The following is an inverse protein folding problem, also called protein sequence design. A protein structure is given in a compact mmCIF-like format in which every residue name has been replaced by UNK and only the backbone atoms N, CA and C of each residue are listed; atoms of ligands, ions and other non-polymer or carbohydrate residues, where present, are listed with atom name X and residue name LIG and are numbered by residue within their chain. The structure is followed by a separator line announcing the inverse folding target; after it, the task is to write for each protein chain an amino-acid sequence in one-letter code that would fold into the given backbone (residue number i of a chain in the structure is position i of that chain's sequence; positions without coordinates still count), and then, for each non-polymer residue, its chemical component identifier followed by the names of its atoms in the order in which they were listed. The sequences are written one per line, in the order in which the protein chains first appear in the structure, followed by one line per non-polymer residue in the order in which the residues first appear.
data_IF_682882755369
#
_entry.id   IF_682882755369
#
_cell.length_a   1.000
_cell.length_b   1.000
_cell.length_c   1.000
_cell.angle_alpha   90.00
_cell.angle_beta   90.00
_cell.angle_gamma   90.00
#
_symmetry.space_group_name_H-M   'P 1'
#
loop_
_entity.id
_entity.type
_entity.pdbx_description
1 polymer ?
#
# COMPACT_ATOMS: atom_id res chain seq x y z
N UNK A 1 27.09 4.34 21.79
CA UNK A 1 25.86 3.36 22.25
C UNK A 1 26.37 2.34 20.88
N UNK A 2 27.22 1.38 22.23
CA UNK A 2 26.99 0.08 21.19
C UNK A 2 25.98 -0.54 21.28
N UNK A 3 25.44 -0.85 20.45
CA UNK A 3 24.65 -1.82 19.69
C UNK A 3 24.55 -3.32 19.36
N UNK A 4 24.66 -4.37 20.16
CA UNK A 4 24.96 -5.88 19.91
C UNK A 4 23.90 -6.15 18.89
N UNK A 5 23.92 -6.49 17.63
CA UNK A 5 23.27 -7.14 16.33
C UNK A 5 22.58 -8.41 17.27
N UNK A 6 21.08 -7.96 17.25
CA UNK A 6 20.05 -9.33 17.84
C UNK A 6 19.26 -9.22 18.85
N UNK A 7 20.14 -8.21 19.97
CA UNK A 7 19.65 -7.82 21.26
C UNK A 7 18.36 -6.55 21.07
N UNK A 8 17.65 -6.66 21.87
CA UNK A 8 16.02 -5.50 22.03
C UNK A 8 16.31 -4.37 22.61
N UNK A 9 17.75 -4.83 23.26
CA UNK A 9 18.29 -3.50 24.01
C UNK A 9 19.56 -3.05 23.96
N UNK A 10 19.85 -1.67 23.84
CA UNK A 10 21.08 -0.96 23.94
C UNK A 10 21.88 -0.55 25.31
N UNK A 11 22.99 -0.52 25.06
CA UNK A 11 23.94 -0.48 26.92
C UNK A 11 23.93 0.86 26.43
N UNK A 12 23.57 1.69 26.99
CA UNK A 12 24.58 3.23 26.97
C UNK A 12 25.78 3.69 28.04
N UNK A 13 26.80 3.17 27.55
CA UNK A 13 27.99 3.53 28.20
C UNK A 13 27.68 5.50 28.66
N UNK A 14 27.81 6.22 29.70
CA UNK A 14 28.10 7.29 29.79
C UNK A 14 29.73 7.15 30.57
N UNK A 15 30.57 7.55 29.91
CA UNK A 15 31.84 8.70 30.31
C UNK A 15 31.84 9.10 31.07
N UNK A 16 31.43 9.22 31.92
CA UNK A 16 31.97 10.13 33.49
C UNK A 16 32.40 9.17 34.30
N UNK A 17 33.18 10.04 35.30
CA UNK A 17 33.86 8.98 36.73
C UNK A 17 33.38 8.42 37.21
N UNK A 18 31.98 8.37 37.00
CA UNK A 18 31.23 6.89 37.40
C UNK A 18 30.39 6.71 36.38
N UNK A 19 30.62 5.06 35.63
CA UNK A 19 30.02 4.31 34.57
C UNK A 19 28.87 4.29 34.94
N UNK A 20 27.91 4.61 34.50
CA UNK A 20 26.42 4.53 34.64
C UNK A 20 26.33 3.77 33.42
N UNK A 21 25.44 2.77 33.55
CA UNK A 21 25.28 1.70 32.48
C UNK A 21 23.40 1.98 32.40
N UNK A 22 22.97 2.30 31.22
CA UNK A 22 21.16 2.75 31.00
C UNK A 22 21.37 1.34 30.07
N UNK A 23 19.88 0.87 29.91
CA UNK A 23 20.15 -0.59 29.04
C UNK A 23 18.32 0.09 28.78
N UNK A 24 18.61 0.80 27.08
CA UNK A 24 17.43 1.32 26.37
C UNK A 24 16.94 0.43 25.83
N UNK A 25 15.66 -0.30 26.00
CA UNK A 25 15.26 -0.75 25.06
C UNK A 25 15.48 -0.27 23.50
N UNK A 26 15.57 -0.92 22.47
CA UNK A 26 15.89 -0.37 21.25
C UNK A 26 14.94 -1.18 20.17
N UNK A 27 13.79 -1.13 19.36
CA UNK A 27 13.45 -1.98 18.75
C UNK A 27 14.30 -2.12 17.48
N UNK A 28 14.73 -3.37 17.28
CA UNK A 28 15.55 -3.93 16.11
C UNK A 28 15.15 -3.92 14.74
N UNK A 29 13.70 -4.02 14.85
CA UNK A 29 12.40 -3.59 13.40
C UNK A 29 13.01 -1.97 13.48
N UNK A 30 13.19 -0.96 14.20
CA UNK A 30 13.28 0.78 13.23
C UNK A 30 14.38 0.40 12.98
N UNK A 31 15.61 0.47 13.59
CA UNK A 31 17.16 -0.03 13.22
C UNK A 31 17.22 -0.63 11.71
N UNK A 32 16.34 -1.79 11.49
CA UNK A 32 16.37 -2.07 10.01
C UNK A 32 15.94 -1.40 8.88
N UNK A 33 14.32 -1.15 9.59
CA UNK A 33 14.00 -0.06 8.51
C UNK A 33 14.70 1.39 8.23
N UNK A 34 14.90 2.03 9.11
CA UNK A 34 16.39 2.93 8.83
C UNK A 34 17.06 2.87 7.74
N UNK A 35 17.62 1.79 8.41
CA UNK A 35 18.93 1.03 7.24
C UNK A 35 17.82 0.45 5.69
N UNK A 36 16.77 0.20 5.57
CA UNK A 36 16.10 0.03 4.08
C UNK A 36 15.82 1.30 3.77
N UNK A 37 15.92 2.25 4.13
CA UNK A 37 15.55 3.51 4.09
C UNK A 37 16.25 4.59 3.48
N UNK A 38 17.65 4.37 4.09
CA UNK A 38 18.90 4.83 3.47
C UNK A 38 19.32 4.14 2.36
N UNK A 39 19.20 3.03 2.22
CA UNK A 39 19.69 2.20 0.85
C UNK A 39 18.77 2.95 0.06
N UNK A 40 17.38 2.59 0.01
CA UNK A 40 16.77 2.82 -0.94
C UNK A 40 16.89 3.93 -1.88
N UNK A 41 16.92 4.81 -0.69
CA UNK A 41 17.34 6.74 -0.67
C UNK A 41 18.99 6.69 -1.74
N UNK A 42 19.68 5.77 -1.32
CA UNK A 42 20.78 5.89 -2.04
C UNK A 42 20.98 5.48 -3.18
N UNK A 43 20.24 3.75 -3.58
CA UNK A 43 19.71 3.47 -4.51
C UNK A 43 19.31 4.65 -5.74
N UNK A 44 18.50 4.61 -5.15
CA UNK A 44 17.28 6.20 -6.00
C UNK A 44 17.87 7.01 -6.43
N UNK A 45 19.26 8.02 -5.45
CA UNK A 45 20.27 8.96 -5.98
C UNK A 45 20.97 8.37 -6.81
N UNK A 46 22.05 7.02 -6.60
CA UNK A 46 22.91 6.70 -7.62
C UNK A 46 23.14 6.53 -9.33
N UNK A 47 21.71 6.75 -9.87
CA UNK A 47 21.40 6.48 -10.95
C UNK A 47 21.54 4.80 -11.08
N UNK A 48 21.36 3.71 -10.28
CA UNK A 48 21.10 2.80 -10.73
C UNK A 48 20.11 2.16 -10.99
N UNK A 49 19.98 2.09 -12.15
CA UNK A 49 18.51 1.27 -12.81
C UNK A 49 17.17 0.75 -12.20
N UNK A 50 17.40 0.03 -10.99
CA UNK A 50 16.87 -0.57 -9.76
C UNK A 50 15.00 -0.25 -10.27
N UNK A 51 15.22 0.60 -10.13
CA UNK A 51 13.93 1.65 -10.30
C UNK A 51 13.45 2.30 -11.50
N UNK A 52 12.03 1.83 -11.93
CA UNK A 52 11.80 1.96 -12.92
C UNK A 52 12.05 3.67 -12.97
N UNK A 53 12.69 4.38 -14.28
CA UNK A 53 12.95 5.41 -14.22
C UNK A 53 11.68 7.01 -14.05
N UNK A 54 10.91 6.27 -15.18
CA UNK A 54 9.38 7.26 -15.14
C UNK A 54 8.54 7.16 -13.87
N UNK A 55 8.95 5.94 -13.09
CA UNK A 55 8.29 6.24 -11.47
C UNK A 55 9.05 7.18 -10.61
N UNK A 56 10.34 7.24 -10.19
CA UNK A 56 11.37 7.90 -10.13
C UNK A 56 10.80 9.28 -10.39
N UNK A 57 10.65 9.95 -11.41
CA UNK A 57 10.54 10.99 -11.79
C UNK A 57 9.13 11.41 -11.42
N UNK A 58 7.91 11.11 -11.74
CA UNK A 58 6.40 10.93 -11.07
C UNK A 58 6.26 11.58 -9.66
N UNK A 59 7.15 10.94 -8.75
CA UNK A 59 7.59 11.19 -7.07
C UNK A 59 8.16 12.53 -7.12
N UNK A 60 9.44 12.87 -7.87
CA UNK A 60 10.05 14.33 -7.51
C UNK A 60 9.12 15.23 -8.32
N UNK A 61 8.76 14.38 -9.29
CA UNK A 61 8.08 16.06 -10.34
C UNK A 61 7.12 14.97 -11.19
N UNK A 62 5.67 15.61 -10.11
CA UNK A 62 4.24 15.42 -10.07
C UNK A 62 3.87 15.99 -11.53
N UNK A 63 4.75 16.83 -12.41
CA UNK A 63 4.29 18.04 -13.60
C UNK A 63 4.65 16.19 -15.03
N UNK A 64 5.47 15.61 -14.39
CA UNK A 64 5.70 14.71 -15.72
C UNK A 64 4.73 13.58 -15.06
N UNK A 65 4.31 13.52 -14.54
CA UNK A 65 2.76 12.85 -14.72
C UNK A 65 2.17 12.85 -15.87
N UNK A 66 0.87 11.49 -16.30
CA UNK A 66 0.37 11.54 -17.16
C UNK A 66 -0.91 12.28 -16.45
N UNK A 67 -2.10 13.62 -17.06
CA UNK A 67 -3.16 13.67 -16.53
C UNK A 67 -3.66 12.98 -16.67
N UNK A 68 -4.59 12.70 -15.55
CA UNK A 68 -6.18 11.89 -15.58
C UNK A 68 -6.94 12.72 -17.18
N UNK A 69 -7.22 11.63 -17.84
CA UNK A 69 -8.13 12.25 -18.81
C UNK A 69 -10.00 12.78 -18.10
N UNK A 70 -10.61 13.34 -18.70
CA UNK A 70 -11.78 14.36 -18.34
C UNK A 70 -12.22 13.84 -17.06
N UNK A 71 -11.64 14.76 -16.46
CA UNK A 71 -12.12 14.10 -14.56
C UNK A 71 -13.44 14.45 -14.95
N UNK A 72 -14.04 15.67 -15.49
CA UNK A 72 -15.47 15.91 -15.39
C UNK A 72 -16.73 14.65 -15.97
N UNK A 73 -16.15 14.20 -17.23
CA UNK A 73 -16.77 13.52 -17.31
C UNK A 73 -17.09 12.07 -16.41
N UNK A 74 -15.30 11.48 -16.14
CA UNK A 74 -15.15 10.12 -15.27
C UNK A 74 -16.24 10.69 -14.05
N UNK A 75 -16.45 11.98 -13.41
CA UNK A 75 -17.09 11.88 -11.79
C UNK A 75 -18.36 12.05 -12.50
N UNK A 76 -19.09 12.21 -13.51
CA UNK A 76 -20.36 12.62 -13.99
C UNK A 76 -21.24 11.64 -13.43
N UNK A 77 -22.23 12.53 -12.39
CA UNK A 77 -23.48 11.36 -12.02
C UNK A 77 -24.18 10.77 -13.04
N UNK A 78 -25.14 11.53 -13.37
CA UNK A 78 -25.75 11.07 -14.61
C UNK A 78 -25.52 10.03 -16.13
N UNK A 79 -24.13 9.59 -15.68
CA UNK A 79 -23.70 8.49 -16.91
C UNK A 79 -22.32 8.00 -16.64
N UNK A 80 -22.04 7.58 -17.85
CA UNK A 80 -20.72 7.31 -18.17
C UNK A 80 -19.92 6.37 -16.79
N UNK A 81 -18.85 6.67 -16.45
CA UNK A 81 -17.98 5.56 -15.47
C UNK A 81 -18.47 5.38 -13.97
N UNK A 82 -18.71 6.66 -13.66
CA UNK A 82 -19.17 6.55 -12.64
C UNK A 82 -20.90 5.89 -12.22
N UNK A 83 -21.67 5.79 -13.20
CA UNK A 83 -22.91 5.19 -13.60
C UNK A 83 -22.51 3.52 -13.65
N UNK A 84 -21.69 3.15 -14.50
CA UNK A 84 -21.05 1.56 -14.27
C UNK A 84 -20.48 1.67 -12.96
N UNK A 85 -19.49 2.06 -12.08
CA UNK A 85 -19.26 1.70 -11.11
C UNK A 85 -20.13 1.60 -10.26
N UNK A 86 -21.33 2.47 -9.97
CA UNK A 86 -22.20 2.25 -9.12
C UNK A 86 -22.98 1.09 -9.34
N UNK A 87 -23.51 0.30 -10.63
CA UNK A 87 -23.86 -1.24 -10.93
C UNK A 87 -23.50 -1.88 -10.68
N UNK A 88 -21.85 -2.15 -10.53
CA UNK A 88 -21.17 -3.46 -9.94
C UNK A 88 -20.11 -2.82 -8.58
N UNK A 89 -20.82 -2.05 -7.81
CA UNK A 89 -20.00 -1.81 -6.66
C UNK A 89 -20.14 -3.41 -5.65
N UNK A 90 -19.20 -4.42 -5.35
CA UNK A 90 -19.21 -5.40 -4.60
C UNK A 90 -19.72 -4.87 -3.10
N UNK A 91 -19.14 -3.70 -2.98
CA UNK A 91 -19.46 -2.99 -1.16
C UNK A 91 -20.67 -2.33 -1.35
N UNK A 92 -21.87 -2.24 -1.02
CA UNK A 92 -23.26 -1.40 -0.90
C UNK A 92 -22.75 -0.26 0.15
N UNK A 93 -21.43 -0.34 0.91
CA UNK A 93 -21.57 0.75 2.22
C UNK A 93 -20.38 2.15 1.73
N UNK A 94 -19.76 1.73 0.11
CA UNK A 94 -19.36 2.34 -0.59
C UNK A 94 -19.87 4.10 -1.07
N UNK A 95 -19.22 5.31 -0.27
CA UNK A 95 -19.83 6.69 -0.14
C UNK A 95 -19.52 7.22 -1.16
N UNK A 96 -20.06 8.97 -1.49
CA UNK A 96 -19.65 9.42 -2.48
C UNK A 96 -18.26 9.62 -2.78
N UNK A 97 -17.71 9.90 -1.89
CA UNK A 97 -15.97 10.54 -1.99
C UNK A 97 -14.80 9.41 -2.22
N UNK A 98 -15.81 8.26 -1.63
CA UNK A 98 -14.60 6.34 -2.04
C UNK A 98 -14.70 6.23 -3.52
N UNK A 99 -16.24 6.55 -4.21
CA UNK A 99 -16.50 6.45 -5.57
C UNK A 99 -15.57 7.27 -6.22
N UNK A 100 -15.61 8.62 -5.91
CA UNK A 100 -14.97 8.97 -6.70
C UNK A 100 -13.48 9.01 -6.48
N UNK A 101 -12.59 8.84 -5.19
CA UNK A 101 -10.88 8.14 -5.24
C UNK A 101 -11.41 7.14 -5.85
N UNK A 102 -11.88 6.46 -5.99
CA UNK A 102 -11.57 5.05 -6.82
C UNK A 102 -11.76 4.99 -8.23
N UNK A 103 -12.71 5.90 -8.64
CA UNK A 103 -13.10 6.02 -10.24
C UNK A 103 -11.45 7.27 -10.92
N UNK A 104 -10.92 8.00 -10.00
CA UNK A 104 -9.56 8.46 -9.94
C UNK A 104 -8.57 7.73 -10.28
N UNK A 105 -8.70 7.02 -9.47
CA UNK A 105 -7.34 5.56 -9.19
C UNK A 105 -7.63 4.61 -10.48
N UNK A 106 -9.07 4.21 -10.55
CA UNK A 106 -8.73 3.20 -12.01
C UNK A 106 -8.87 4.15 -13.44
N UNK A 107 -8.45 5.11 -13.43
CA UNK A 107 -8.14 5.92 -15.00
C UNK A 107 -7.31 6.50 -14.74
N UNK A 108 -5.94 6.83 -13.84
CA UNK A 108 -5.38 6.86 -13.38
C UNK A 108 -4.24 6.40 -14.28
N UNK A 109 -3.31 7.01 -15.46
CA UNK A 109 -2.23 5.97 -15.96
C UNK A 109 -0.76 5.95 -15.40
N UNK A 110 -0.37 6.73 -14.36
CA UNK A 110 1.11 6.53 -13.59
C UNK A 110 0.67 6.53 -12.26
N UNK A 111 0.03 7.29 -11.39
CA UNK A 111 -0.04 7.85 -10.57
C UNK A 111 -1.17 8.22 -9.64
N UNK A 112 -1.63 7.40 -8.83
CA UNK A 112 -3.16 8.62 -7.64
C UNK A 112 -2.96 8.04 -6.14
N UNK A 113 -3.14 9.62 -5.76
CA UNK A 113 -2.70 9.86 -4.18
C UNK A 113 -3.98 9.45 -3.49
N UNK A 114 -4.63 8.61 -2.68
CA UNK A 114 -5.83 8.59 -2.16
C UNK A 114 -5.39 9.22 -0.41
N UNK A 115 -5.63 10.71 -0.08
CA UNK A 115 -5.29 11.16 1.36
C UNK A 115 -6.67 11.04 2.35
N UNK A 116 -6.72 10.87 3.40
CA UNK A 116 -7.55 10.72 4.24
C UNK A 116 -7.46 10.63 5.69
N UNK A 117 -8.47 11.09 6.36
CA UNK A 117 -8.45 10.90 8.03
C UNK A 117 -8.13 9.64 8.81
N UNK A 118 -7.76 8.65 9.49
CA UNK A 118 -8.55 7.55 10.32
C UNK A 118 -9.58 7.58 9.69
N UNK A 119 -9.75 6.36 9.55
CA UNK A 119 -11.52 5.54 9.97
C UNK A 119 -12.00 5.96 8.99
N UNK A 120 -11.64 6.78 7.84
CA UNK A 120 -12.07 7.29 6.53
C UNK A 120 -12.64 6.15 5.63
N UNK A 121 -12.11 5.01 5.72
CA UNK A 121 -12.65 4.01 5.48
C UNK A 121 -11.99 3.65 3.94
N UNK A 122 -10.66 4.05 4.10
CA UNK A 122 -9.18 3.74 3.14
C UNK A 122 -9.34 2.59 2.50
N UNK A 123 -8.85 1.26 3.69
CA UNK A 123 -8.77 0.21 3.56
C UNK A 123 -9.97 -0.24 2.14
N UNK A 124 -11.13 0.00 3.03
CA UNK A 124 -12.44 -0.65 2.06
C UNK A 124 -12.50 0.48 1.08
N UNK A 125 -12.50 1.10 0.29
CA UNK A 125 -11.93 2.00 -0.94
C UNK A 125 -11.14 1.12 -1.49
N UNK A 126 -9.36 0.68 -0.98
CA UNK A 126 -9.03 -0.16 -1.61
C UNK A 126 -9.00 -1.13 -1.96
N UNK A 127 -10.10 -2.21 -1.12
CA UNK A 127 -10.75 -3.45 -1.82
C UNK A 127 -11.68 -3.37 -2.68
N UNK A 128 -12.49 -2.49 -2.76
CA UNK A 128 -13.44 -1.95 -3.76
C UNK A 128 -12.24 -2.09 -5.00
N UNK A 129 -11.60 -1.08 -5.41
CA UNK A 129 -10.57 -0.44 -6.00
C UNK A 129 -10.28 -1.58 -6.57
N UNK A 130 -9.68 -2.58 -5.99
CA UNK A 130 -8.81 -3.42 -6.01
C UNK A 130 -9.98 -4.85 -7.07
N UNK A 131 -10.83 -4.65 -6.67
CA UNK A 131 -12.11 -5.44 -7.28
C UNK A 131 -12.47 -4.85 -8.21
N UNK A 132 -12.74 -3.64 -8.79
CA UNK A 132 -12.95 -3.25 -9.79
C UNK A 132 -12.06 -3.16 -11.48
N UNK A 133 -10.72 -3.29 -10.42
CA UNK A 133 -9.31 -3.45 -11.77
C UNK A 133 -9.52 -4.67 -11.95
N UNK A 134 -9.52 -5.75 -11.11
CA UNK A 134 -9.64 -7.41 -12.03
C UNK A 134 -10.80 -7.29 -12.68
N UNK A 135 -12.10 -7.03 -12.27
CA UNK A 135 -13.09 -6.72 -13.23
C UNK A 135 -13.21 -6.05 -14.06
N UNK A 136 -12.40 -5.36 -14.49
CA UNK A 136 -12.22 -4.30 -15.87
C UNK A 136 -11.07 -5.59 -16.22
N UNK A 137 -10.56 -6.10 -15.76
CA UNK A 137 -9.28 -6.59 -16.74
C UNK A 137 -10.04 -7.87 -17.18
N UNK A 138 -10.66 -8.57 -16.80
CA UNK A 138 -11.78 -9.83 -17.18
C UNK A 138 -12.39 -9.24 -18.36
N UNK A 139 -13.01 -8.15 -18.44
CA UNK A 139 -13.88 -7.73 -19.64
C UNK A 139 -13.37 -7.49 -20.14
N UNK A 140 -11.86 -7.18 -20.72
CA UNK A 140 -11.04 -6.43 -21.72
C UNK A 140 -10.43 -7.59 -22.46
N UNK A 141 -10.81 -9.21 -21.91
CA UNK A 141 -10.52 -10.36 -22.48
C UNK A 141 -9.11 -11.17 -21.76
N UNK A 142 -9.88 -11.53 -20.86
CA UNK A 142 -9.34 -12.21 -19.56
C UNK A 142 -7.81 -12.17 -19.41
N UNK A 143 -7.77 -10.72 -19.30
CA UNK A 143 -6.39 -9.89 -18.89
C UNK A 143 -6.41 -10.47 -17.04
N UNK A 144 -5.38 -11.36 -16.82
CA UNK A 144 -5.47 -11.52 -15.49
C UNK A 144 -4.48 -10.49 -14.94
N UNK A 145 -5.15 -9.24 -13.87
CA UNK A 145 -4.38 -8.43 -13.45
C UNK A 145 -3.12 -8.84 -11.80
N UNK A 146 -2.54 -7.86 -12.62
CA UNK A 146 -1.65 -8.58 -11.57
C UNK A 146 -1.83 -7.70 -10.32
N UNK A 147 -1.99 -7.26 -8.80
CA UNK A 147 -1.74 -6.03 -7.98
C UNK A 147 -0.67 -6.32 -6.92
N UNK A 148 -0.15 -5.49 -6.86
CA UNK A 148 0.82 -5.79 -5.57
C UNK A 148 -0.01 -5.01 -4.13
N UNK A 149 -0.15 -5.26 -3.35
CA UNK A 149 -0.32 -4.33 -2.08
C UNK A 149 0.90 -4.73 -1.17
N UNK A 150 1.22 -3.39 -0.56
CA UNK A 150 2.54 -3.21 -0.13
C UNK A 150 2.15 -2.32 1.20
N UNK A 151 2.47 -2.47 2.48
CA UNK A 151 1.82 -1.45 3.80
C UNK A 151 3.07 -1.54 4.55
N UNK A 152 3.63 -0.83 5.75
CA UNK A 152 4.70 0.00 6.40
C UNK A 152 4.30 -1.56 7.31
N UNK A 153 3.45 -1.56 7.67
CA UNK A 153 2.93 -2.80 8.85
C UNK A 153 2.15 -4.25 8.49
N UNK A 154 2.60 -5.43 8.83
CA UNK A 154 1.92 -6.70 8.65
C UNK A 154 0.55 -6.35 8.56
N UNK A 155 0.34 -5.73 9.67
CA UNK A 155 -1.23 -5.89 10.02
C UNK A 155 -2.24 -5.10 9.23
N UNK A 156 -1.40 -3.99 8.82
CA UNK A 156 -2.26 -3.56 7.62
C UNK A 156 -2.46 -4.10 6.20
N UNK A 157 -1.53 -4.74 5.80
CA UNK A 157 -1.62 -5.40 4.39
C UNK A 157 -2.69 -7.00 4.70
N UNK A 158 -2.69 -7.43 5.77
CA UNK A 158 -3.55 -8.49 6.30
C UNK A 158 -4.98 -7.97 6.91
N UNK A 159 -4.91 -6.78 7.59
CA UNK A 159 -6.77 -6.30 7.52
C UNK A 159 -7.06 -5.67 5.92
N UNK A 160 -6.23 -5.16 5.11
CA UNK A 160 -6.88 -5.36 3.53
C UNK A 160 -7.10 -6.08 2.51
N UNK A 161 -6.23 -7.90 3.22
CA UNK A 161 -6.46 -8.53 2.58
C UNK A 161 -7.66 -9.22 2.91
N UNK A 162 -8.36 -9.03 4.68
CA UNK A 162 -9.57 -10.10 4.97
C UNK A 162 -10.77 -9.13 4.65
N UNK A 163 -10.55 -7.85 3.90
CA UNK A 163 -11.27 -7.04 3.67
C UNK A 163 -11.58 -7.44 1.89
N UNK A 164 -10.58 -7.96 1.31
CA UNK A 164 -10.99 -8.59 0.35
C UNK A 164 -11.85 -9.72 -0.29
N UNK A 165 -11.22 -10.38 1.25
CA UNK A 165 -12.05 -12.05 1.08
C UNK A 165 -13.48 -11.79 1.35
N UNK A 166 -13.69 -11.43 2.03
CA UNK A 166 -15.14 -11.01 2.66
C UNK A 166 -15.86 -10.53 2.10
N UNK A 167 -15.57 -10.87 0.90
CA UNK A 167 -16.78 -10.48 -0.44
C UNK A 167 -17.61 -11.36 -1.11
N UNK A 168 -18.72 -11.54 -1.32
CA UNK A 168 -19.05 -12.38 -1.87
C UNK A 168 -18.59 -13.19 -3.27
N UNK A 169 -17.60 -12.33 -3.74
CA UNK A 169 -16.83 -12.80 -5.06
C UNK A 169 -15.76 -14.02 -5.23
N UNK A 170 -15.60 -14.82 -5.49
CA UNK A 170 -14.26 -15.27 -5.39
C UNK A 170 -13.37 -14.63 -6.72
N UNK A 171 -13.22 -13.81 -7.41
CA UNK A 171 -12.76 -12.72 -8.51
C UNK A 171 -10.85 -12.72 -7.80
N UNK A 172 -10.74 -12.46 -6.56
CA UNK A 172 -9.49 -12.23 -6.09
C UNK A 172 -8.97 -13.90 -5.61
N UNK A 173 -7.87 -14.29 -5.73
CA UNK A 173 -6.87 -14.92 -5.16
C UNK A 173 -5.64 -14.08 -4.61
N UNK A 174 -5.50 -13.68 -3.04
CA UNK A 174 -4.94 -12.89 -3.02
C UNK A 174 -3.51 -13.92 -2.41
N UNK A 175 -2.01 -13.84 -2.70
CA UNK A 175 -1.21 -14.69 -2.29
C UNK A 175 -0.51 -13.91 -0.94
N UNK A 176 0.26 -14.41 -0.35
CA UNK A 176 0.90 -13.34 1.30
C UNK A 176 2.29 -13.73 1.08
N UNK A 177 2.81 -12.32 1.11
CA UNK A 177 4.62 -13.04 0.66
C UNK A 177 5.21 -12.61 2.63
N UNK A 178 5.21 -13.34 3.57
CA UNK A 178 6.17 -13.04 4.92
C UNK A 178 6.34 -14.09 5.45
N UNK A 179 7.31 -13.87 6.76
CA UNK A 179 7.55 -15.20 7.46
C UNK A 179 6.45 -15.57 8.03
N UNK A 180 6.35 -16.71 8.55
CA UNK A 180 5.61 -16.89 9.29
C UNK A 180 5.11 -16.39 10.19
N UNK A 181 6.11 -16.23 11.66
CA UNK A 181 6.37 -15.34 12.98
C UNK A 181 6.10 -14.53 12.66
N UNK A 182 5.57 -13.38 11.45
CA UNK A 182 5.22 -12.11 11.40
C UNK A 182 4.01 -11.99 10.87
N UNK A 183 2.81 -13.06 10.51
CA UNK A 183 1.74 -13.40 9.90
C UNK A 183 0.44 -13.17 11.16
N UNK A 184 -0.52 -12.47 11.15
CA UNK A 184 -1.77 -12.58 11.71
C UNK A 184 -2.14 -13.49 11.67
N UNK A 185 -3.13 -14.32 12.25
CA UNK A 185 -4.04 -15.84 11.66
C UNK A 185 -4.67 -15.10 10.33
N UNK A 186 -5.31 -14.10 10.27
CA UNK A 186 -6.09 -14.14 9.09
C UNK A 186 -4.92 -13.93 7.81
N UNK A 187 -3.74 -13.80 8.09
CA UNK A 187 -3.01 -14.18 6.98
C UNK A 187 -2.16 -15.39 6.72
N UNK A 188 -2.21 -16.09 7.21
CA UNK A 188 -1.72 -17.19 7.33
C UNK A 188 -2.14 -18.66 6.53
N UNK A 189 -3.50 -18.27 6.25
CA UNK A 189 -4.18 -19.01 5.62
C UNK A 189 -3.74 -18.81 3.52
N UNK A 190 -2.93 -17.69 3.56
CA UNK A 190 -2.28 -17.06 2.19
C UNK A 190 -1.41 -17.01 2.03
N UNK A 191 -0.30 -17.23 3.18
CA UNK A 191 0.62 -17.43 3.23
C UNK A 191 1.60 -18.42 2.11
N UNK A 192 2.53 -18.62 1.52
CA UNK A 192 3.23 -19.41 0.78
C UNK A 192 4.52 -19.84 1.01
#
# INVERSE_FOLDING_TARGET
IDVEPGKEQAVIKYLNQKSIQFVVPILTGDIERISRLKNTFTMATSGNNLLNDNLQNFIFDSALATPTPDLQYILRRDGGPYQELCRHLINSRINESQKDAILKCIFAKDLAVIQGPPGSGKSTAIAELIWQLIRNGLKQGNKCERILLTSETNLAVDNAISRIINSKTNLVKPIRFGGEEKLESEGLQFSI
#
